data_IF_244680067334
#
_entry.id   IF_244680067334
#
_cell.length_a   1.000
_cell.length_b   1.000
_cell.length_c   1.000
_cell.angle_alpha   90.00
_cell.angle_beta   90.00
_cell.angle_gamma   90.00
#
_symmetry.space_group_name_H-M   'P 1'
#
loop_
_entity.id
_entity.type
_entity.pdbx_description
1 polymer ?
#
# COMPACT_ATOMS: atom_id res chain seq x y z
N UNK A 1 -78.43 1.57 -31.00
CA UNK A 1 -77.57 0.32 -31.41
C UNK A 1 -76.14 -0.05 -30.58
N UNK A 2 -75.93 -0.89 -30.06
CA UNK A 2 -74.23 -1.55 -29.74
C UNK A 2 -73.43 -0.89 -30.56
N UNK A 3 -71.92 -0.91 -30.00
CA UNK A 3 -71.25 -2.07 -29.54
C UNK A 3 -69.92 -0.86 -29.15
N UNK A 4 -69.60 -1.60 -27.61
CA UNK A 4 -68.56 -2.34 -26.94
C UNK A 4 -67.11 -1.93 -27.95
N UNK A 5 -66.13 -1.18 -27.67
CA UNK A 5 -64.73 -1.69 -27.80
C UNK A 5 -63.36 -1.27 -27.64
N UNK A 6 -62.67 -1.93 -26.66
CA UNK A 6 -61.92 -2.46 -25.67
C UNK A 6 -60.53 -0.92 -25.32
N UNK A 7 -60.22 -0.77 -23.60
CA UNK A 7 -58.86 -0.99 -22.99
C UNK A 7 -57.81 -1.59 -24.16
N UNK A 8 -56.91 -1.24 -24.26
CA UNK A 8 -54.97 -1.67 -24.78
C UNK A 8 -54.50 -0.06 -25.18
N UNK A 9 -53.41 0.07 -24.43
CA UNK A 9 -52.37 -0.68 -23.73
C UNK A 9 -51.44 0.23 -23.51
N UNK A 10 -50.37 -0.05 -22.37
CA UNK A 10 -49.79 -0.53 -21.97
C UNK A 10 -48.26 -0.08 -21.93
N UNK A 11 -47.84 0.21 -20.55
CA UNK A 11 -46.59 0.11 -19.91
C UNK A 11 -45.37 0.87 -20.92
N UNK A 12 -44.95 1.45 -21.27
CA UNK A 12 -43.39 2.09 -21.69
C UNK A 12 -42.44 2.22 -20.17
N UNK A 13 -42.01 1.61 -19.80
CA UNK A 13 -40.77 1.71 -18.86
C UNK A 13 -40.20 0.20 -18.97
N UNK A 14 -39.23 0.09 -19.37
CA UNK A 14 -37.79 -0.41 -18.87
C UNK A 14 -36.99 -0.65 -19.68
N UNK A 15 -36.38 -0.13 -21.05
CA UNK A 15 -34.75 -0.30 -21.34
C UNK A 15 -33.84 0.07 -21.24
N UNK A 16 -33.46 0.58 -19.83
CA UNK A 16 -32.61 1.22 -19.11
C UNK A 16 -31.64 -0.57 -18.73
N UNK A 17 -30.63 -0.65 -20.20
CA UNK A 17 -30.07 -2.31 -19.48
C UNK A 17 -29.18 -1.63 -19.18
N UNK A 18 -28.74 -2.09 -18.09
CA UNK A 18 -27.06 -2.11 -17.38
C UNK A 18 -26.59 -2.79 -18.09
N UNK A 19 -25.50 -1.65 -18.79
CA UNK A 19 -24.42 -2.19 -19.35
C UNK A 19 -23.60 -2.84 -18.40
N UNK A 20 -23.69 -4.31 -18.94
CA UNK A 20 -22.96 -5.45 -18.80
C UNK A 20 -21.65 -4.96 -18.71
N UNK A 21 -20.56 -4.25 -18.65
CA UNK A 21 -19.24 -4.00 -18.61
C UNK A 21 -18.54 -5.69 -18.96
N UNK A 22 -18.00 -5.39 -20.61
CA UNK A 22 -17.23 -6.19 -20.83
C UNK A 22 -16.72 -7.06 -19.95
N UNK A 23 -16.61 -7.81 -19.44
CA UNK A 23 -15.50 -8.60 -18.03
C UNK A 23 -14.29 -9.17 -18.96
N UNK A 24 -13.55 -7.98 -19.08
CA UNK A 24 -12.34 -7.91 -19.38
C UNK A 24 -11.29 -8.86 -19.01
N UNK A 25 -10.89 -9.81 -19.36
CA UNK A 25 -10.03 -11.52 -19.33
C UNK A 25 -8.81 -10.43 -18.08
N UNK A 26 -9.01 -10.82 -16.98
CA UNK A 26 -8.34 -10.51 -15.66
C UNK A 26 -7.18 -11.34 -16.44
N UNK A 27 -6.02 -10.57 -16.26
CA UNK A 27 -4.74 -11.35 -16.99
C UNK A 27 -4.63 -12.06 -15.90
N UNK A 28 -4.33 -13.64 -16.34
CA UNK A 28 -3.45 -14.47 -15.58
C UNK A 28 -2.80 -14.32 -14.35
N UNK A 29 -3.54 -14.46 -12.95
CA UNK A 29 -2.72 -13.77 -11.78
C UNK A 29 -1.20 -14.25 -12.24
N UNK A 30 0.07 -13.34 -11.57
CA UNK A 30 0.95 -14.00 -12.17
C UNK A 30 1.33 -14.95 -11.38
N UNK A 31 2.52 -15.82 -11.32
CA UNK A 31 3.32 -16.40 -10.23
C UNK A 31 4.06 -15.13 -9.35
N UNK A 32 4.59 -14.41 -9.81
CA UNK A 32 5.14 -13.72 -9.24
C UNK A 32 4.99 -12.80 -8.12
N UNK A 33 5.39 -13.47 -6.51
CA UNK A 33 4.32 -12.63 -5.58
C UNK A 33 5.30 -11.98 -4.31
N UNK A 34 4.63 -10.63 -4.03
CA UNK A 34 5.44 -10.16 -2.79
C UNK A 34 4.31 -10.08 -1.74
N UNK A 35 4.44 -11.09 -0.58
CA UNK A 35 3.71 -11.66 0.42
C UNK A 35 4.32 -10.69 2.01
N UNK A 36 3.64 -9.54 2.51
CA UNK A 36 3.92 -8.72 3.67
C UNK A 36 2.85 -9.41 4.82
N UNK A 37 4.16 -9.88 6.13
CA UNK A 37 2.58 -9.71 6.78
C UNK A 37 3.73 -8.98 8.09
N UNK A 38 2.57 -8.03 8.48
CA UNK A 38 3.17 -6.75 9.44
C UNK A 38 2.62 -7.44 11.01
N UNK A 39 2.85 -7.32 11.86
CA UNK A 39 2.41 -7.37 13.73
C UNK A 39 3.06 -6.42 14.43
N UNK A 40 1.83 -5.59 14.63
CA UNK A 40 1.61 -4.72 16.00
C UNK A 40 1.52 -5.38 17.51
N UNK A 41 2.18 -4.12 18.34
CA UNK A 41 2.02 -4.44 19.65
C UNK A 41 0.52 -4.36 20.13
N UNK A 42 -0.78 -3.93 19.73
CA UNK A 42 -1.92 -3.73 20.28
C UNK A 42 -2.66 -3.59 18.95
N UNK A 43 -3.98 -4.49 19.23
CA UNK A 43 -4.82 -4.41 17.97
C UNK A 43 -4.85 -3.33 17.07
N UNK A 44 -5.24 -3.67 15.53
CA UNK A 44 -5.13 -2.96 14.52
C UNK A 44 -6.54 -1.98 14.61
N UNK A 45 -5.75 -0.42 14.91
CA UNK A 45 -6.93 0.81 14.79
C UNK A 45 -7.61 0.64 13.36
N UNK A 46 -9.09 0.62 13.15
CA UNK A 46 -9.42 0.95 11.91
C UNK A 46 -9.14 2.35 11.36
N UNK A 47 -8.94 3.24 12.32
CA UNK A 47 -9.01 4.74 12.25
C UNK A 47 -7.50 5.61 11.95
N UNK A 48 -6.44 4.41 11.85
CA UNK A 48 -5.23 5.08 11.54
C UNK A 48 -4.95 4.28 10.29
N UNK A 49 -3.69 4.88 9.39
CA UNK A 49 -3.20 4.51 8.48
C UNK A 49 -2.22 3.66 8.26
N UNK A 50 -2.05 2.64 7.40
CA UNK A 50 -0.80 1.79 7.20
C UNK A 50 -0.45 1.40 6.03
N UNK A 51 1.00 1.54 5.73
CA UNK A 51 1.33 1.71 4.07
C UNK A 51 2.58 0.90 4.73
N UNK A 52 2.80 -0.01 3.25
CA UNK A 52 3.54 -0.28 2.56
C UNK A 52 4.37 0.31 1.32
N UNK A 53 5.34 0.68 1.78
CA UNK A 53 6.19 1.87 1.17
C UNK A 53 7.21 1.09 0.24
N UNK A 54 7.51 1.75 -0.74
CA UNK A 54 8.17 0.50 -2.13
C UNK A 54 9.21 1.73 -3.00
N UNK A 55 10.33 1.59 -2.70
CA UNK A 55 11.19 2.06 -3.95
C UNK A 55 11.90 0.46 -5.12
N UNK A 56 12.04 0.82 -5.86
CA UNK A 56 12.46 -0.09 -7.15
C UNK A 56 13.41 0.72 -7.92
N UNK A 57 13.88 1.44 -7.44
CA UNK A 57 15.02 1.89 -9.01
C UNK A 57 16.28 1.24 -8.74
N UNK A 58 16.54 0.16 -7.54
CA UNK A 58 17.77 -0.54 -7.82
C UNK A 58 18.95 0.11 -7.06
N UNK A 59 18.69 1.48 -5.99
CA UNK A 59 19.88 2.11 -5.50
C UNK A 59 19.18 1.26 -3.69
N UNK A 60 20.54 0.92 -3.14
CA UNK A 60 20.74 0.43 -1.56
C UNK A 60 20.92 1.90 -1.13
N UNK A 61 21.24 2.83 -1.50
CA UNK A 61 21.04 3.95 -0.64
C UNK A 61 20.28 4.96 -0.01
N UNK A 62 19.14 4.15 -0.93
CA UNK A 62 17.96 5.64 -1.01
C UNK A 62 16.76 4.77 -0.59
N UNK A 63 15.69 4.85 -0.12
CA UNK A 63 14.13 3.90 0.20
C UNK A 63 13.75 5.23 0.92
N UNK A 64 12.53 4.46 1.30
CA UNK A 64 10.91 4.62 1.79
C UNK A 64 11.18 5.21 2.92
N UNK A 65 11.05 6.99 3.25
CA UNK A 65 11.05 7.60 4.49
C UNK A 65 9.85 7.85 5.17
N UNK A 66 9.51 7.81 6.52
CA UNK A 66 8.46 8.40 7.03
C UNK A 66 8.32 10.48 6.69
N UNK A 67 7.29 10.91 6.76
CA UNK A 67 6.92 12.27 6.70
C UNK A 67 7.19 12.81 8.14
N UNK A 68 7.91 13.22 8.64
CA UNK A 68 8.00 14.00 10.34
C UNK A 68 8.01 15.17 10.65
N UNK A 69 8.79 15.86 9.59
CA UNK A 69 8.24 17.05 9.61
C UNK A 69 8.63 17.86 7.78
N UNK A 70 8.55 19.38 7.94
CA UNK A 70 7.88 20.09 7.29
C UNK A 70 8.49 19.56 5.37
N UNK A 71 8.35 20.23 4.30
CA UNK A 71 6.71 19.59 3.85
C UNK A 71 5.84 18.49 3.83
N UNK A 72 5.00 17.62 4.37
CA UNK A 72 4.39 16.38 4.13
C UNK A 72 4.07 16.51 3.15
N UNK A 73 4.81 16.50 2.10
CA UNK A 73 4.15 16.09 0.69
C UNK A 73 2.31 15.47 0.22
N UNK A 74 2.91 14.07 0.90
CA UNK A 74 1.56 13.44 0.84
C UNK A 74 1.14 13.26 2.37
N UNK A 75 1.77 13.76 3.46
CA UNK A 75 1.14 13.69 4.68
C UNK A 75 1.52 12.42 5.65
N UNK A 76 2.36 11.54 4.94
CA UNK A 76 2.93 10.60 5.57
C UNK A 76 4.30 10.20 4.97
N UNK A 77 4.40 10.16 4.01
CA UNK A 77 6.06 9.68 3.55
C UNK A 77 6.57 10.88 2.85
N UNK A 78 8.28 10.60 2.15
CA UNK A 78 9.08 11.34 1.49
C UNK A 78 8.92 10.66 0.39
N UNK A 79 8.50 11.37 -0.43
CA UNK A 79 8.55 10.86 -1.64
C UNK A 79 9.71 10.56 -3.00
N UNK A 80 10.31 12.06 -3.01
CA UNK A 80 11.76 11.62 -3.14
C UNK A 80 12.49 12.80 -2.41
N UNK A 81 13.54 12.73 -1.87
CA UNK A 81 14.62 13.86 -1.32
C UNK A 81 15.86 12.74 -1.51
N UNK A 82 17.04 13.95 -2.27
CA UNK A 82 18.28 13.57 -2.76
C UNK A 82 19.11 13.42 -0.76
N UNK A 83 18.81 14.12 -0.45
CA UNK A 83 19.12 15.19 0.69
C UNK A 83 19.12 13.87 1.72
N UNK A 84 17.87 13.35 2.02
CA UNK A 84 17.84 12.41 2.93
C UNK A 84 17.93 10.86 2.59
N UNK A 85 18.53 10.90 1.13
CA UNK A 85 18.16 9.30 0.90
C UNK A 85 16.54 9.03 0.32
N UNK A 86 15.62 9.42 0.69
CA UNK A 86 14.90 9.21 0.06
C UNK A 86 14.01 8.54 -0.75
N UNK A 87 13.12 8.53 -1.14
CA UNK A 87 12.44 7.70 -2.90
C UNK A 87 11.50 6.81 -2.27
N UNK A 88 9.86 7.07 -2.79
CA UNK A 88 8.84 6.34 -2.55
C UNK A 88 8.81 6.17 -4.68
N UNK A 89 8.29 5.08 -5.09
CA UNK A 89 7.55 5.05 -6.17
C UNK A 89 6.26 4.39 -6.36
N UNK A 90 6.06 3.29 -5.23
CA UNK A 90 4.81 2.79 -5.01
C UNK A 90 4.16 2.27 -4.01
N UNK A 91 3.21 2.42 -3.27
CA UNK A 91 2.81 2.00 -1.93
C UNK A 91 1.62 1.21 -1.85
N UNK A 92 1.22 0.84 -0.80
CA UNK A 92 0.03 -0.13 -0.94
C UNK A 92 -0.65 1.02 0.56
N UNK A 93 -1.87 1.14 0.16
CA UNK A 93 -2.46 2.01 1.36
C UNK A 93 -3.70 1.08 2.62
N UNK A 94 -3.66 1.09 3.26
CA UNK A 94 -4.54 0.22 4.32
C UNK A 94 -5.19 0.98 4.95
N UNK A 95 -6.42 1.20 4.78
CA UNK A 95 -7.06 2.19 5.76
C UNK A 95 -8.72 1.88 5.85
N UNK A 96 -9.19 1.51 6.71
CA UNK A 96 -10.70 0.96 7.63
C UNK A 96 -11.28 0.04 6.68
N UNK A 97 -9.73 -1.01 6.78
CA UNK A 97 -10.15 -2.62 6.58
C UNK A 97 -10.31 -2.67 4.65
N UNK A 98 -9.65 -1.66 4.50
CA UNK A 98 -9.17 -1.84 2.64
C UNK A 98 -7.96 -1.91 2.34
N UNK A 99 -7.65 -2.57 1.20
CA UNK A 99 -5.82 -2.00 0.80
C UNK A 99 -6.18 -1.55 -0.55
N UNK A 100 -5.39 -0.24 -1.15
CA UNK A 100 -5.36 -0.03 -2.68
C UNK A 100 -3.84 -0.22 -2.61
N UNK A 101 -3.44 -0.37 -3.61
CA UNK A 101 -2.07 0.24 -4.39
C UNK A 101 -2.06 1.18 -5.61
N UNK A 102 -0.97 1.76 -5.38
CA UNK A 102 -0.80 2.97 -5.60
C UNK A 102 0.81 3.35 -6.69
N UNK A 103 0.72 4.32 -7.05
CA UNK A 103 1.75 4.78 -8.17
C UNK A 103 2.10 5.95 -7.96
N UNK A 104 3.29 5.99 -7.48
CA UNK A 104 2.96 7.85 -7.59
C UNK A 104 3.47 8.50 -8.90
N UNK A 105 2.79 9.42 -9.34
CA UNK A 105 3.64 10.17 -10.74
C UNK A 105 4.04 11.37 -10.68
N UNK A 106 4.21 11.85 -9.88
CA UNK A 106 4.95 13.15 -9.68
C UNK A 106 5.68 12.94 -7.81
N UNK A 107 6.77 13.17 -8.24
CA UNK A 107 7.61 12.65 -6.77
C UNK A 107 8.10 14.60 -6.35
N UNK A 108 6.71 15.62 -6.04
CA UNK A 108 7.41 17.07 -5.40
C UNK A 108 5.97 17.19 -5.58
N UNK A 109 5.88 18.15 -4.55
CA UNK A 109 4.62 18.97 -4.19
C UNK A 109 4.13 19.89 -5.47
N UNK A 110 2.45 19.49 -5.72
CA UNK A 110 1.59 18.33 -5.37
C UNK A 110 1.88 17.13 -5.59
N UNK A 111 2.17 15.68 -4.55
CA UNK A 111 2.30 14.82 -5.20
C UNK A 111 0.67 14.21 -6.13
N UNK A 112 0.95 13.59 -6.66
CA UNK A 112 0.26 12.82 -7.47
C UNK A 112 0.17 11.01 -7.41
N UNK A 113 -0.84 10.38 -7.48
CA UNK A 113 -0.75 8.95 -7.89
C UNK A 113 -1.89 8.39 -8.48
N UNK A 114 -1.53 7.60 -9.00
CA UNK A 114 -2.26 6.57 -10.03
C UNK A 114 -2.54 5.44 -9.44
N UNK A 115 -4.18 5.14 -8.81
CA UNK A 115 -4.39 3.39 -8.63
C UNK A 115 -4.08 2.76 -9.55
N UNK A 116 -3.42 1.36 -8.60
CA UNK A 116 -3.26 0.00 -9.48
C UNK A 116 -4.18 -0.67 -8.91
N UNK A 117 -5.10 -0.55 -8.08
CA UNK A 117 -6.05 -1.49 -7.58
C UNK A 117 -5.94 -2.18 -6.53
N UNK A 118 -6.82 -3.09 -5.90
CA UNK A 118 -6.31 -3.95 -4.99
C UNK A 118 -5.48 -5.00 -5.02
N UNK A 119 -4.44 -5.55 -4.12
CA UNK A 119 -3.70 -6.64 -4.24
C UNK A 119 -4.44 -8.05 -4.67
N UNK A 120 -3.71 -8.60 -4.87
CA UNK A 120 -4.47 -10.38 -4.93
C UNK A 120 -5.11 -10.38 -3.60
N UNK A 121 -4.53 -10.35 -2.38
CA UNK A 121 -5.22 -10.80 -1.47
C UNK A 121 -4.57 -9.65 -0.13
N UNK A 122 -5.80 -9.67 0.76
CA UNK A 122 -5.28 -8.85 2.11
C UNK A 122 -6.33 -9.48 3.03
N UNK A 123 -5.83 -9.74 4.31
CA UNK A 123 -6.43 -10.30 5.66
C UNK A 123 -6.00 -10.06 6.70
N UNK A 124 -6.85 -10.20 7.82
CA UNK A 124 -5.84 -9.98 9.21
C UNK A 124 -5.80 -10.97 10.09
N UNK A 125 -4.55 -12.38 9.42
CA UNK A 125 -4.75 -13.36 10.03
C UNK A 125 -4.60 -13.48 11.61
N UNK A 126 -4.44 -12.46 12.51
CA UNK A 126 -4.76 -11.70 14.03
C UNK A 126 -5.09 -10.47 14.04
N UNK A 127 -6.10 -10.33 15.58
CA UNK A 127 -6.71 -8.68 15.71
C UNK A 127 -5.24 -7.46 15.62
N UNK A 128 -4.35 -8.35 15.69
CA UNK A 128 -3.17 -7.13 15.55
C UNK A 128 -1.88 -7.29 14.30
N UNK A 129 -2.37 -8.17 13.09
CA UNK A 129 -1.71 -8.57 12.03
C UNK A 129 -2.28 -8.06 11.08
N UNK A 130 -1.75 -7.80 9.73
CA UNK A 130 -2.10 -7.45 8.39
C UNK A 130 -1.45 -8.50 7.58
N UNK A 131 -2.17 -8.67 6.92
CA UNK A 131 -1.32 -9.37 5.62
C UNK A 131 -1.82 -8.90 4.27
N UNK A 132 -0.96 -8.91 4.00
CA UNK A 132 -1.32 -8.08 1.63
C UNK A 132 -0.26 -9.20 1.15
N UNK A 133 -1.14 -9.22 -0.07
CA UNK A 133 -0.28 -10.59 -1.47
C UNK A 133 -0.38 -9.42 -2.58
N UNK A 134 0.65 -8.67 -2.58
CA UNK A 134 0.99 -8.13 -3.74
C UNK A 134 1.03 -8.85 -5.42
N UNK A 135 0.33 -8.83 -6.11
CA UNK A 135 1.12 -9.21 -7.45
C UNK A 135 2.39 -8.06 -8.14
N UNK A 136 3.47 -8.58 -8.59
CA UNK A 136 4.61 -8.24 -8.90
C UNK A 136 4.64 -7.50 -9.92
N UNK A 137 3.79 -8.21 -10.51
CA UNK A 137 3.29 -7.65 -12.15
C UNK A 137 1.96 -6.78 -12.52
N UNK A 138 1.76 -6.50 -11.00
CA UNK A 138 0.51 -5.35 -11.00
C UNK A 138 1.66 -4.18 -10.55
N UNK A 139 2.46 -4.23 -10.16
CA UNK A 139 3.71 -2.89 -9.85
C UNK A 139 4.52 -2.80 -11.61
N UNK A 140 4.94 -4.13 -11.92
CA UNK A 140 5.38 -3.94 -13.06
C UNK A 140 4.95 -4.48 -14.20
N UNK A 141 3.65 -3.91 -14.70
CA UNK A 141 3.39 -4.98 -16.01
C UNK A 141 4.36 -4.57 -17.30
N UNK A 142 3.94 -5.85 -17.63
CA UNK A 142 4.48 -5.70 -18.98
C UNK A 142 4.81 -5.13 -19.93
N UNK A 143 5.31 -4.46 -21.10
CA UNK A 143 7.04 -5.35 -20.81
C UNK A 143 7.69 -5.06 -20.19
N UNK A 144 8.10 -4.49 -18.87
CA UNK A 144 8.76 -4.05 -17.93
C UNK A 144 9.55 -5.28 -17.28
N UNK A 145 10.60 -5.68 -17.35
CA UNK A 145 11.54 -6.49 -16.01
C UNK A 145 10.77 -5.69 -14.28
N UNK A 146 10.73 -7.15 -13.70
CA UNK A 146 10.88 -6.68 -12.48
C UNK A 146 12.32 -6.26 -12.07
N UNK A 147 12.54 -5.64 -11.02
CA UNK A 147 13.86 -5.18 -10.42
C UNK A 147 14.19 -6.22 -9.46
N UNK A 148 15.62 -6.21 -9.63
CA UNK A 148 16.61 -6.82 -9.06
C UNK A 148 16.37 -7.17 -7.31
N UNK A 149 15.88 -6.10 -6.91
CA UNK A 149 15.39 -5.89 -5.48
C UNK A 149 14.77 -4.48 -5.49
N UNK A 150 13.74 -4.43 -3.92
CA UNK A 150 12.83 -3.09 -3.40
C UNK A 150 13.68 -3.14 -2.29
N UNK A 151 13.61 -1.76 -1.77
CA UNK A 151 13.97 -0.82 -0.62
C UNK A 151 12.13 -0.73 0.01
N UNK A 152 11.98 -1.14 1.28
CA UNK A 152 10.60 -1.08 2.05
C UNK A 152 10.86 -0.35 3.39
N UNK A 153 9.53 0.26 3.35
CA UNK A 153 9.22 0.89 4.44
C UNK A 153 7.91 0.13 5.18
N UNK A 154 7.55 0.40 6.54
CA UNK A 154 6.53 -0.09 6.86
C UNK A 154 6.02 0.70 7.75
N UNK A 155 4.88 2.20 7.08
CA UNK A 155 4.75 3.28 7.71
C UNK A 155 3.32 3.53 8.28
N UNK A 156 3.27 3.40 9.86
CA UNK A 156 1.61 3.91 10.49
C UNK A 156 1.41 5.35 10.53
N UNK A 157 0.58 5.44 10.43
CA UNK A 157 -0.07 6.94 11.09
C UNK A 157 -1.02 7.35 11.59
N UNK A 158 -1.41 8.30 12.93
CA UNK A 158 -2.48 8.01 13.30
C UNK A 158 -3.73 9.16 12.51
N UNK A 159 -2.81 9.79 11.60
CA UNK A 159 -3.16 11.12 10.96
C UNK A 159 -2.74 11.05 9.70
N UNK A 160 -3.69 12.39 8.28
CA UNK A 160 -3.09 12.59 7.29
C UNK A 160 -2.62 14.12 7.66
N UNK A 161 -1.49 14.52 8.28
CA UNK A 161 -1.40 15.59 7.88
C UNK A 161 -1.19 16.86 6.61
N UNK A 162 -1.91 17.11 5.59
CA UNK A 162 -1.68 17.23 4.23
C UNK A 162 -1.42 18.75 4.10
N UNK A 163 -1.81 19.65 5.06
CA UNK A 163 -1.49 21.09 5.11
C UNK A 163 0.10 21.27 5.17
N UNK A 164 0.44 22.13 4.12
CA UNK A 164 2.25 21.99 4.03
C UNK A 164 2.47 23.15 5.11
N UNK A 165 1.97 23.85 5.76
CA UNK A 165 2.36 25.37 6.63
C UNK A 165 1.74 24.61 8.09
N UNK A 166 1.54 23.02 8.26
CA UNK A 166 1.58 22.54 9.29
C UNK A 166 2.72 22.22 9.56
N UNK A 167 3.89 23.00 11.32
CA UNK A 167 5.09 22.54 11.64
C UNK A 167 5.06 21.50 12.78
N UNK A 168 3.79 21.12 13.27
CA UNK A 168 3.64 20.94 13.92
C UNK A 168 4.51 18.80 14.61
N UNK A 169 5.44 18.45 15.44
CA UNK A 169 6.51 17.05 15.17
C UNK A 169 4.86 16.29 15.23
N UNK A 170 5.24 15.06 14.48
CA UNK A 170 4.46 14.37 14.26
C UNK A 170 4.77 13.11 15.64
N UNK A 171 3.65 12.52 16.05
CA UNK A 171 4.02 12.13 17.74
C UNK A 171 3.21 10.55 17.08
N UNK A 172 1.97 10.29 16.40
CA UNK A 172 1.15 9.46 16.17
C UNK A 172 1.81 8.56 15.00
N UNK A 173 2.77 8.37 15.04
CA UNK A 173 3.62 7.76 13.86
C UNK A 173 4.52 6.40 14.33
N UNK A 174 5.13 5.18 13.43
CA UNK A 174 5.64 4.10 13.63
C UNK A 174 6.25 3.94 12.25
N UNK A 175 7.29 3.55 12.01
CA UNK A 175 7.88 3.13 10.82
C UNK A 175 9.39 2.03 11.08
N UNK A 176 9.76 1.39 10.03
CA UNK A 176 11.00 0.63 10.33
C UNK A 176 12.22 1.39 10.76
N UNK A 177 12.52 0.70 12.36
CA UNK A 177 13.91 1.07 13.12
C UNK A 177 13.64 1.89 13.80
N UNK A 178 14.41 2.22 15.11
CA UNK A 178 13.91 2.92 16.38
C UNK A 178 13.59 4.39 16.53
N UNK A 179 14.11 4.94 14.75
CA UNK A 179 13.76 6.16 14.74
C UNK A 179 12.80 6.46 13.47
N UNK A 180 12.49 5.40 12.61
CA UNK A 180 11.20 5.38 11.56
C UNK A 180 11.97 5.49 10.13
N UNK A 181 13.43 5.72 10.51
CA UNK A 181 14.27 6.39 9.20
C UNK A 181 15.06 5.14 8.76
N UNK A 182 14.69 3.60 9.10
CA UNK A 182 15.59 2.70 8.47
C UNK A 182 14.32 1.61 7.17
N UNK A 183 14.65 1.31 6.33
CA UNK A 183 14.43 0.67 5.64
C UNK A 183 15.06 -0.56 5.26
N UNK A 184 14.14 -1.95 4.60
CA UNK A 184 14.99 -3.23 3.90
C UNK A 184 15.00 -3.09 2.83
N UNK A 185 16.09 -3.79 2.37
CA UNK A 185 16.34 -4.37 0.61
C UNK A 185 16.50 -5.48 0.57
N UNK A 186 14.94 -5.89 -0.24
CA UNK A 186 14.50 -7.08 -0.48
C UNK A 186 14.94 -7.42 -1.70
N UNK A 187 15.65 -8.71 -1.85
CA UNK A 187 16.18 -9.48 -2.99
C UNK A 187 14.91 -9.78 -3.93
N UNK A 188 14.64 -9.41 -5.44
CA UNK A 188 13.81 -10.60 -5.84
C UNK A 188 13.69 -11.64 -6.78
N UNK A 189 15.46 -11.80 -6.82
CA UNK A 189 15.87 -12.80 -7.50
C UNK A 189 15.45 -14.15 -7.46
N UNK A 190 15.08 -14.77 -6.41
CA UNK A 190 14.40 -16.08 -5.67
C UNK A 190 13.06 -16.17 -4.70
N UNK A 191 12.44 -17.62 -4.72
CA UNK A 191 11.65 -17.29 -3.61
C UNK A 191 12.39 -17.59 -2.32
N UNK A 192 11.99 -16.55 -1.33
CA UNK A 192 12.82 -16.70 -0.04
C UNK A 192 12.09 -15.80 0.66
N UNK A 193 12.38 -15.99 1.77
CA UNK A 193 11.38 -15.33 3.24
C UNK A 193 12.74 -14.77 3.58
N UNK A 194 12.19 -13.38 4.36
CA UNK A 194 12.99 -12.34 4.85
C UNK A 194 12.00 -11.75 6.32
N UNK A 195 12.67 -12.06 7.61
CA UNK A 195 12.07 -11.14 8.65
C UNK A 195 13.09 -10.43 9.70
N UNK A 196 11.94 -9.95 10.29
CA UNK A 196 12.84 -9.39 11.70
C UNK A 196 13.80 -9.73 12.07
N UNK A 197 14.94 -9.11 12.66
CA UNK A 197 16.08 -9.45 13.06
C UNK A 197 16.78 -10.81 12.40
N UNK A 198 16.51 -10.99 11.52
CA UNK A 198 17.75 -12.07 10.12
C UNK A 198 19.10 -11.06 9.83
N UNK A 199 19.57 -10.09 10.33
CA UNK A 199 20.51 -9.72 9.47
C UNK A 199 19.79 -8.22 9.04
N UNK A 200 19.11 -7.82 9.20
CA UNK A 200 18.22 -6.67 8.88
C UNK A 200 17.76 -5.68 10.16
N UNK A 201 17.11 -4.62 9.82
CA UNK A 201 16.71 -3.47 10.64
C UNK A 201 15.63 -4.51 12.02
N UNK A 202 16.08 -4.31 13.19
CA UNK A 202 15.38 -5.29 14.52
C UNK A 202 13.92 -4.43 14.57
N UNK A 203 13.14 -4.75 14.55
CA UNK A 203 11.63 -4.21 14.57
C UNK A 203 11.73 -3.96 16.29
N UNK A 204 11.45 -3.79 17.24
CA UNK A 204 11.44 -3.81 19.03
C UNK A 204 10.23 -3.20 19.14
N UNK A 205 9.44 -3.85 19.85
CA UNK A 205 8.37 -2.69 20.95
C UNK A 205 8.50 -1.74 21.83
N UNK A 206 8.12 -0.42 21.67
CA UNK A 206 7.70 1.16 22.33
C UNK A 206 8.92 1.86 21.77
N UNK A 207 8.86 1.69 20.79
CA UNK A 207 9.28 3.37 20.44
C UNK A 207 8.11 4.00 19.95
N UNK A 208 7.13 3.93 19.06
CA UNK A 208 5.65 4.04 18.88
C UNK A 208 5.49 4.92 20.65
N UNK A 209 4.46 5.58 20.86
CA UNK A 209 3.53 6.15 21.68
C UNK A 209 2.36 5.80 21.31
N UNK A 210 1.69 5.24 20.32
CA UNK A 210 0.94 4.62 20.27
C UNK A 210 1.01 3.03 19.74
N UNK A 211 0.41 1.75 20.77
CA UNK A 211 0.47 0.69 20.77
C UNK A 211 0.10 0.05 19.21
N UNK A 212 -0.71 0.78 18.98
CA UNK A 212 -1.99 0.49 17.72
C UNK A 212 -0.94 0.47 16.73
N UNK A 213 -0.21 1.39 16.59
CA UNK A 213 0.61 2.11 15.52
C UNK A 213 2.25 1.19 15.51
N UNK A 214 2.85 0.76 16.72
CA UNK A 214 3.74 0.29 17.24
C UNK A 214 3.89 -1.32 16.52
N UNK A 215 4.97 -0.82 15.54
CA UNK A 215 5.36 -2.01 14.57
C UNK A 215 6.28 -3.07 15.32
N UNK A 216 6.13 -4.33 16.11
CA UNK A 216 6.89 -5.43 16.64
C UNK A 216 7.36 -6.43 15.85
N UNK A 217 6.99 -6.75 14.53
CA UNK A 217 7.51 -7.81 13.61
C UNK A 217 7.12 -7.69 12.53
N UNK A 218 8.25 -8.26 11.22
CA UNK A 218 7.73 -8.39 10.11
C UNK A 218 8.00 -9.58 9.45
N UNK A 219 7.42 -9.97 8.13
CA UNK A 219 7.95 -11.05 7.17
C UNK A 219 7.72 -10.70 6.21
N UNK A 220 8.48 -10.58 4.95
CA UNK A 220 8.48 -10.32 3.62
C UNK A 220 8.56 -11.45 2.82
N UNK A 221 7.74 -12.50 2.30
CA UNK A 221 8.04 -13.41 1.32
C UNK A 221 8.23 -12.72 0.11
N UNK A 222 8.96 -13.36 -0.92
CA UNK A 222 9.02 -13.29 -2.15
C UNK A 222 8.65 -14.34 -2.78
N UNK A 223 8.06 -14.56 -3.41
CA UNK A 223 7.52 -15.70 -4.79
C UNK A 223 7.77 -15.64 -6.27
N UNK A 224 8.65 -16.52 -6.56
CA UNK A 224 8.86 -16.05 -8.21
C UNK A 224 7.65 -17.77 -8.94
N UNK A 225 7.36 -17.12 -9.63
CA UNK A 225 6.91 -18.12 -10.72
C UNK A 225 7.92 -18.60 -11.72
N UNK A 226 7.74 -20.12 -11.74
CA UNK A 226 8.49 -20.68 -13.02
C UNK A 226 7.45 -20.69 -13.86
#
# INVERSE_FOLDING_TARGET
MFRFWWLFAGLLIGLCGCAKFPKQPLAPASRDRMVVTLTYAAPIDANAFYYIAIDDDDDPTTGPLPALTRPWGNGWGVPLDTTLGSRIHFFAEIFRQSVQLFQIQVFQPPFTTRSLGPPVDFSFPQPNQIRVVIDLRQLFPLPNPIPNRLELNFISVNEIKGNPQDNTPRTGYDALGPTGNDFISIPLSSTQTFSNGQGWVQETSGDAQIDALDLTDWEVRIVRGQ
#
